data_IF_118599474159
#
_entry.id   IF_118599474159
#
_cell.length_a   1.000
_cell.length_b   1.000
_cell.length_c   1.000
_cell.angle_alpha   90.00
_cell.angle_beta   90.00
_cell.angle_gamma   90.00
#
_symmetry.space_group_name_H-M   'P 1'
#
loop_
_entity.id
_entity.type
_entity.pdbx_description
1 polymer ?
#
# COMPACT_ATOMS: atom_id res chain seq x y z
N UNK A 1 -4.67 22.69 -26.48
CA UNK A 1 -4.77 21.57 -27.40
C UNK A 1 -5.99 21.84 -28.04
N UNK A 2 -6.05 21.32 -29.55
CA UNK A 2 -7.66 21.37 -30.10
C UNK A 2 -8.42 20.17 -29.55
N UNK A 3 -9.71 20.56 -29.99
CA UNK A 3 -10.61 19.72 -29.67
C UNK A 3 -10.56 18.22 -30.37
N UNK A 4 -9.94 18.39 -31.52
CA UNK A 4 -9.70 16.79 -32.06
C UNK A 4 -8.34 16.26 -32.01
N UNK A 5 -7.53 17.19 -31.29
CA UNK A 5 -6.27 16.30 -30.94
C UNK A 5 -6.85 15.56 -29.92
N UNK A 6 -7.41 16.42 -28.65
CA UNK A 6 -7.66 15.66 -27.51
C UNK A 6 -8.23 14.39 -27.81
N UNK A 7 -9.58 14.81 -28.60
CA UNK A 7 -10.65 13.73 -28.43
C UNK A 7 -9.81 12.30 -29.00
N UNK A 8 -8.62 12.48 -30.03
CA UNK A 8 -8.29 11.53 -30.67
C UNK A 8 -7.10 11.02 -29.48
N UNK A 9 -6.63 11.38 -28.53
CA UNK A 9 -6.25 11.02 -27.72
C UNK A 9 -6.95 10.09 -26.72
N UNK A 10 -7.96 10.79 -26.49
CA UNK A 10 -8.99 10.31 -25.51
C UNK A 10 -9.68 8.58 -25.50
N UNK A 11 -9.51 8.67 -27.26
CA UNK A 11 -10.48 7.57 -27.71
C UNK A 11 -9.99 6.34 -27.55
N UNK A 12 -8.38 6.28 -27.40
CA UNK A 12 -6.90 5.52 -27.35
C UNK A 12 -7.29 4.51 -25.64
N UNK A 13 -7.60 5.63 -24.53
CA UNK A 13 -7.61 5.17 -23.30
C UNK A 13 -9.43 4.81 -22.94
N UNK A 14 -10.35 5.00 -24.08
CA UNK A 14 -11.86 4.92 -23.57
C UNK A 14 -11.98 3.69 -24.37
N UNK A 15 -13.25 3.42 -23.80
CA UNK A 15 -14.28 2.07 -24.15
C UNK A 15 -15.23 2.45 -25.30
N UNK A 16 -14.91 3.82 -25.54
CA UNK A 16 -16.10 3.93 -26.66
C UNK A 16 -16.44 3.55 -28.02
N UNK A 17 -15.09 2.93 -28.81
CA UNK A 17 -14.98 2.15 -30.05
C UNK A 17 -14.56 0.83 -29.51
N UNK A 18 -13.56 0.63 -28.66
CA UNK A 18 -13.35 -0.46 -28.57
C UNK A 18 -13.92 -1.47 -27.39
N UNK A 19 -13.44 -3.08 -27.90
CA UNK A 19 -13.70 -3.90 -26.74
C UNK A 19 -12.78 -4.01 -25.53
N UNK A 20 -13.29 -4.60 -24.11
CA UNK A 20 -12.86 -4.35 -23.26
C UNK A 20 -11.44 -4.97 -22.94
N UNK A 21 -10.35 -4.71 -22.86
CA UNK A 21 -9.55 -5.83 -22.19
C UNK A 21 -9.67 -6.81 -20.66
N UNK A 22 -9.76 -7.99 -20.81
CA UNK A 22 -9.85 -8.88 -19.74
C UNK A 22 -8.50 -8.32 -18.69
N UNK A 23 -8.82 -8.20 -17.69
CA UNK A 23 -8.29 -7.93 -16.92
C UNK A 23 -8.00 -8.34 -15.35
N UNK A 24 -6.92 -8.69 -14.11
CA UNK A 24 -7.42 -9.51 -13.61
C UNK A 24 -7.98 -8.52 -12.32
N UNK A 25 -9.37 -9.11 -12.11
CA UNK A 25 -10.26 -8.71 -10.42
C UNK A 25 -9.43 -8.92 -9.28
N UNK A 26 -9.40 -7.20 -8.36
CA UNK A 26 -9.27 -7.22 -7.29
C UNK A 26 -10.18 -6.78 -6.53
N UNK A 27 -11.21 -7.99 -5.84
CA UNK A 27 -12.48 -8.03 -5.70
C UNK A 27 -12.79 -6.84 -4.39
N UNK A 28 -12.30 -7.12 -3.03
CA UNK A 28 -11.59 -6.46 -2.37
C UNK A 28 -12.08 -4.70 -2.84
N UNK A 29 -11.33 -4.12 -3.29
CA UNK A 29 -11.21 -2.53 -3.92
C UNK A 29 -12.20 -1.95 -5.07
N UNK A 30 -12.46 -3.32 -5.66
CA UNK A 30 -13.64 -2.86 -6.65
C UNK A 30 -14.90 -2.97 -5.95
N UNK A 31 -14.99 -3.98 -4.68
CA UNK A 31 -16.18 -3.71 -4.13
C UNK A 31 -15.84 -2.61 -3.15
N UNK A 32 -14.79 -1.84 -2.97
CA UNK A 32 -14.93 -1.06 -1.67
C UNK A 32 -14.87 0.06 -2.63
N UNK A 33 -14.51 0.55 -3.69
CA UNK A 33 -14.85 1.69 -4.35
C UNK A 33 -16.00 1.93 -4.90
N UNK A 34 -16.62 0.50 -5.66
CA UNK A 34 -18.45 1.02 -5.44
C UNK A 34 -19.38 1.15 -4.04
N UNK A 35 -18.64 0.82 -3.29
CA UNK A 35 -19.16 1.12 -2.15
C UNK A 35 -19.33 2.83 -1.46
N UNK A 36 -17.97 3.02 -1.72
CA UNK A 36 -17.47 4.72 -1.38
C UNK A 36 -18.12 5.33 -2.32
N UNK A 37 -18.35 4.97 -3.63
CA UNK A 37 -18.92 5.42 -4.75
C UNK A 37 -20.36 6.03 -4.54
N UNK A 38 -20.92 4.81 -3.46
CA UNK A 38 -22.74 5.06 -3.37
C UNK A 38 -22.86 6.68 -2.69
N UNK A 39 -21.70 7.24 -2.09
CA UNK A 39 -21.73 8.27 -0.97
C UNK A 39 -22.18 9.64 -2.40
N UNK A 40 -21.79 9.40 -3.41
CA UNK A 40 -21.71 10.28 -4.42
C UNK A 40 -20.16 11.79 -4.07
N UNK A 41 -19.76 11.17 -3.29
CA UNK A 41 -18.40 11.65 -2.99
C UNK A 41 -17.09 11.61 -3.81
N UNK A 42 -16.51 12.15 -3.73
CA UNK A 42 -15.12 12.48 -5.11
C UNK A 42 -13.91 11.07 -4.31
N UNK A 43 -13.76 9.84 -5.80
CA UNK A 43 -13.21 8.91 -4.79
C UNK A 43 -11.33 9.28 -5.27
N UNK A 44 -10.63 8.69 -4.19
CA UNK A 44 -9.28 8.74 -4.26
C UNK A 44 -8.73 7.19 -4.12
N UNK A 45 -7.98 7.12 -5.22
CA UNK A 45 -7.28 5.28 -5.09
C UNK A 45 -5.68 6.10 -4.95
N UNK A 46 -5.12 6.03 -3.63
CA UNK A 46 -3.85 6.36 -3.24
C UNK A 46 -2.87 5.19 -3.34
N UNK A 47 -1.71 5.10 -3.36
CA UNK A 47 -0.61 3.95 -3.05
C UNK A 47 0.59 3.85 -4.49
N UNK A 48 1.30 2.97 -4.27
CA UNK A 48 2.97 2.93 -4.68
C UNK A 48 2.46 2.85 -6.37
N UNK A 49 3.52 3.51 -6.97
CA UNK A 49 3.17 3.47 -8.38
C UNK A 49 3.68 1.88 -8.82
N UNK A 50 2.84 0.74 -9.83
CA UNK A 50 2.81 -0.10 -10.35
C UNK A 50 1.51 -1.21 -9.15
N UNK A 51 1.37 -0.59 -7.97
CA UNK A 51 0.30 -1.55 -7.38
C UNK A 51 -0.96 -1.93 -7.99
N UNK A 52 -1.68 -1.59 -9.21
CA UNK A 52 -2.84 -1.55 -9.91
C UNK A 52 -3.67 -0.81 -9.48
N UNK A 53 -3.71 0.26 -9.73
CA UNK A 53 -4.70 1.69 -9.16
C UNK A 53 -5.47 2.12 -10.52
N UNK A 54 -4.65 2.06 -11.78
CA UNK A 54 -5.39 2.11 -12.42
C UNK A 54 -6.30 1.40 -13.66
N UNK A 55 -6.02 0.04 -13.05
CA UNK A 55 -6.25 -1.09 -13.19
C UNK A 55 -8.14 -1.56 -12.86
N UNK A 56 -7.53 -1.03 -11.32
CA UNK A 56 -8.78 -1.10 -10.42
C UNK A 56 -9.98 -0.08 -11.54
N UNK A 57 -9.23 1.01 -11.41
CA UNK A 57 -10.42 2.01 -11.99
C UNK A 57 -11.10 1.57 -13.65
N UNK A 58 -10.26 1.05 -13.87
CA UNK A 58 -10.74 0.73 -15.88
C UNK A 58 -11.76 -0.48 -15.42
N UNK A 59 -11.41 -1.58 -13.96
CA UNK A 59 -12.47 -2.64 -13.92
C UNK A 59 -14.06 -2.41 -13.64
N UNK A 60 -13.58 -1.27 -12.54
CA UNK A 60 -14.94 -0.26 -12.12
C UNK A 60 -15.66 0.17 -12.83
N UNK A 61 -15.30 0.85 -14.34
CA UNK A 61 -15.67 1.31 -15.85
C UNK A 61 -16.14 -0.21 -16.24
N UNK A 62 -16.08 -0.50 -16.68
CA UNK A 62 -16.40 -2.11 -17.05
C UNK A 62 -17.32 -2.38 -16.16
N UNK A 63 -17.34 -2.62 -14.96
CA UNK A 63 -18.70 -2.80 -14.09
C UNK A 63 -20.04 -1.92 -14.37
N UNK A 64 -19.35 -0.78 -14.30
CA UNK A 64 -20.64 0.73 -14.74
C UNK A 64 -21.35 0.36 -16.13
N UNK A 65 -20.33 -0.33 -16.79
CA UNK A 65 -20.95 -0.24 -18.39
C UNK A 65 -22.02 -1.39 -17.76
N UNK A 66 -21.62 -2.69 -17.53
CA UNK A 66 -22.05 -4.13 -17.06
C UNK A 66 -23.26 -3.87 -16.93
N UNK A 67 -23.41 -2.58 -15.76
CA UNK A 67 -25.00 -1.71 -14.60
C UNK A 67 -25.39 -1.34 -15.71
N UNK A 68 -25.76 -0.91 -17.00
CA UNK A 68 -26.34 -0.12 -17.82
C UNK A 68 -25.50 1.31 -18.55
N UNK A 69 -24.26 1.90 -17.60
CA UNK A 69 -24.27 2.60 -18.02
C UNK A 69 -23.56 3.06 -19.42
N UNK A 70 -24.08 3.80 -20.27
CA UNK A 70 -23.34 3.93 -21.35
C UNK A 70 -21.89 4.23 -21.88
N UNK A 71 -21.26 3.93 -23.15
CA UNK A 71 -20.15 4.08 -22.83
C UNK A 71 -19.61 5.61 -22.90
N UNK A 72 -20.70 6.50 -23.47
CA UNK A 72 -20.48 8.07 -23.80
C UNK A 72 -20.89 8.92 -22.78
N UNK A 73 -21.00 8.46 -21.66
CA UNK A 73 -21.13 8.61 -20.13
C UNK A 73 -20.19 8.72 -19.31
N UNK A 74 -19.02 7.54 -19.87
CA UNK A 74 -17.70 7.48 -18.88
C UNK A 74 -16.22 8.05 -19.97
N UNK A 75 -15.62 9.03 -19.10
CA UNK A 75 -14.35 9.83 -19.61
C UNK A 75 -13.28 8.98 -18.80
N UNK A 76 -12.56 8.70 -18.66
CA UNK A 76 -11.26 8.06 -18.69
C UNK A 76 -9.74 8.96 -19.02
N UNK A 77 -9.12 9.64 -18.12
CA UNK A 77 -8.07 10.27 -18.59
C UNK A 77 -6.59 9.87 -18.37
N UNK A 78 -5.13 9.59 -18.93
CA UNK A 78 -4.44 9.60 -18.56
C UNK A 78 -4.01 10.63 -18.25
N UNK A 79 -3.10 11.03 -17.70
CA UNK A 79 -2.33 12.12 -17.18
C UNK A 79 -0.72 11.92 -17.61
N UNK A 80 -0.55 10.65 -17.22
CA UNK A 80 0.77 10.46 -17.84
C UNK A 80 0.83 9.81 -18.90
N UNK A 81 0.10 10.38 -20.17
CA UNK A 81 0.06 9.89 -21.53
C UNK A 81 1.22 11.42 -22.25
N UNK A 82 2.47 11.05 -22.89
CA UNK A 82 3.09 11.61 -23.24
C UNK A 82 2.86 12.89 -24.27
N UNK A 83 1.85 12.94 -24.83
CA UNK A 83 1.33 14.10 -25.57
C UNK A 83 0.90 15.31 -24.62
N UNK A 84 0.02 15.21 -23.68
CA UNK A 84 -0.03 16.12 -22.37
C UNK A 84 0.75 16.51 -22.17
N UNK A 85 2.09 16.02 -22.16
CA UNK A 85 3.27 16.35 -21.28
C UNK A 85 3.63 17.72 -21.08
N UNK A 86 3.12 18.72 -22.65
CA UNK A 86 3.64 20.21 -22.78
C UNK A 86 2.49 20.92 -22.06
N UNK A 87 1.48 20.47 -21.63
CA UNK A 87 0.18 21.38 -21.23
C UNK A 87 -0.45 20.66 -20.08
N UNK A 88 0.00 20.15 -18.87
CA UNK A 88 -0.45 19.59 -17.87
C UNK A 88 -0.47 20.82 -17.18
N UNK A 89 -1.95 21.13 -17.17
CA UNK A 89 -2.35 22.12 -16.26
C UNK A 89 -3.96 21.94 -15.82
N UNK A 90 -4.56 23.48 -15.21
CA UNK A 90 -6.05 23.57 -15.40
C UNK A 90 -7.45 23.67 -16.02
N UNK A 91 -6.17 24.45 -16.75
CA UNK A 91 -7.00 24.60 -19.00
C UNK A 91 -7.04 23.71 -19.46
N UNK A 92 -6.14 22.29 -19.52
CA UNK A 92 -6.01 21.48 -20.22
C UNK A 92 -6.94 20.20 -19.30
N UNK A 93 -7.58 20.53 -18.09
CA UNK A 93 -8.66 19.75 -17.39
C UNK A 93 -9.92 20.59 -18.43
N UNK A 94 -10.23 21.79 -18.25
CA UNK A 94 -11.46 21.99 -19.38
C UNK A 94 -11.46 21.95 -20.44
N UNK A 95 -10.27 22.14 -20.99
CA UNK A 95 -10.27 22.00 -22.45
C UNK A 95 -10.67 20.46 -23.37
N UNK A 96 -10.23 19.19 -21.70
CA UNK A 96 -10.76 17.99 -22.26
C UNK A 96 -12.16 17.83 -21.75
N UNK A 97 -12.60 18.27 -20.66
CA UNK A 97 -13.89 18.10 -20.34
C UNK A 97 -14.64 18.60 -21.91
N UNK A 98 -14.47 19.78 -22.34
CA UNK A 98 -15.33 20.81 -22.96
C UNK A 98 -15.29 19.85 -24.33
N UNK A 99 -13.82 19.27 -25.04
CA UNK A 99 -13.81 18.03 -25.83
C UNK A 99 -14.45 17.13 -25.91
N UNK A 100 -14.61 16.23 -24.71
CA UNK A 100 -15.54 15.12 -24.15
C UNK A 100 -16.93 15.60 -24.42
N UNK A 101 -17.62 15.95 -23.69
CA UNK A 101 -19.07 17.01 -23.99
C UNK A 101 -19.25 17.25 -25.23
N UNK A 102 -18.25 17.62 -25.98
CA UNK A 102 -18.86 18.10 -27.65
C UNK A 102 -18.82 17.34 -28.22
N UNK A 103 -18.03 15.96 -28.42
CA UNK A 103 -18.11 14.91 -28.82
C UNK A 103 -19.14 13.93 -28.84
N UNK A 104 -19.02 13.40 -27.23
CA UNK A 104 -19.68 12.04 -26.82
C UNK A 104 -21.16 12.82 -26.11
N UNK A 105 -21.25 13.37 -26.05
CA UNK A 105 -22.65 14.47 -25.65
C UNK A 105 -23.54 13.83 -24.58
N UNK A 106 -23.06 13.11 -23.51
CA UNK A 106 -23.40 12.55 -22.48
C UNK A 106 -24.71 12.96 -22.01
N UNK A 107 -25.69 12.10 -21.87
CA UNK A 107 -27.02 12.48 -21.58
C UNK A 107 -27.63 13.07 -20.27
N UNK A 108 -26.88 12.08 -19.05
CA UNK A 108 -26.76 12.26 -18.15
C UNK A 108 -25.15 12.52 -17.42
N UNK A 109 -25.07 12.63 -15.90
CA UNK A 109 -24.20 13.34 -15.29
C UNK A 109 -23.00 12.04 -15.66
N UNK A 110 -21.87 12.35 -16.02
CA UNK A 110 -20.92 11.78 -16.63
C UNK A 110 -20.12 11.02 -15.54
N UNK A 111 -19.50 10.35 -15.61
CA UNK A 111 -18.24 9.13 -14.88
C UNK A 111 -16.87 9.82 -15.39
N UNK A 112 -16.01 10.89 -14.49
CA UNK A 112 -14.70 11.12 -14.94
C UNK A 112 -13.75 10.47 -14.05
N UNK A 113 -12.94 9.55 -14.99
CA UNK A 113 -11.62 9.29 -13.74
C UNK A 113 -10.37 9.78 -14.76
N UNK A 114 -9.36 10.27 -13.54
CA UNK A 114 -8.36 10.75 -13.98
C UNK A 114 -7.22 10.40 -13.17
N UNK A 115 -6.08 9.47 -13.94
CA UNK A 115 -5.67 8.16 -13.80
C UNK A 115 -4.47 9.33 -13.68
N UNK A 116 -3.78 9.19 -12.51
CA UNK A 116 -1.99 10.06 -11.74
C UNK A 116 -2.44 11.49 -12.09
N UNK A 117 -3.88 11.96 -11.09
CA UNK A 117 -4.31 13.81 -11.64
C UNK A 117 -2.83 14.74 -10.78
N UNK A 118 -1.84 14.21 -9.80
CA UNK A 118 -0.77 14.87 -9.26
C UNK A 118 -0.20 15.53 -10.22
N UNK A 119 -0.03 15.01 -11.36
CA UNK A 119 0.61 15.64 -12.64
C UNK A 119 0.38 17.37 -12.84
N UNK A 120 -1.04 17.12 -12.51
CA UNK A 120 -1.48 18.50 -12.95
C UNK A 120 -1.58 19.40 -11.31
N UNK A 121 -1.04 20.42 -11.47
CA UNK A 121 -0.95 21.50 -10.04
C UNK A 121 -2.08 22.19 -10.17
N UNK A 122 -2.80 22.04 -8.69
CA UNK A 122 -3.80 22.80 -8.21
C UNK A 122 -5.08 22.07 -8.33
N UNK A 123 -4.78 20.83 -9.38
CA UNK A 123 -6.28 19.82 -9.67
C UNK A 123 -7.18 19.98 -8.81
N UNK A 124 -7.30 19.99 -6.87
CA UNK A 124 -8.05 19.73 -6.21
C UNK A 124 -8.94 20.91 -5.86
N UNK A 125 -8.80 22.47 -6.65
CA UNK A 125 -9.68 23.15 -6.97
C UNK A 125 -10.77 22.70 -8.16
N UNK A 126 -10.23 22.36 -9.52
CA UNK A 126 -10.95 21.89 -10.44
C UNK A 126 -12.28 20.78 -9.70
N UNK A 127 -11.37 19.43 -9.09
CA UNK A 127 -12.01 18.84 -8.19
C UNK A 127 -13.62 19.54 -7.72
N UNK A 128 -12.75 20.44 -6.77
CA UNK A 128 -13.98 20.85 -5.80
C UNK A 128 -15.38 21.43 -6.86
N UNK A 129 -14.84 22.41 -7.39
CA UNK A 129 -15.51 23.10 -8.52
C UNK A 129 -16.72 22.06 -9.05
N UNK A 130 -16.06 20.92 -9.65
CA UNK A 130 -16.93 19.73 -10.30
C UNK A 130 -18.05 18.94 -9.24
N UNK A 131 -17.08 18.71 -8.51
CA UNK A 131 -18.11 18.27 -7.54
C UNK A 131 -19.35 18.93 -6.48
N UNK A 132 -18.85 20.50 -6.77
CA UNK A 132 -19.91 21.39 -5.84
C UNK A 132 -20.95 21.83 -6.94
N UNK A 133 -20.72 21.91 -8.46
CA UNK A 133 -21.33 22.05 -9.51
C UNK A 133 -22.42 20.64 -9.49
N UNK A 134 -21.60 19.10 -8.87
CA UNK A 134 -22.45 18.30 -9.06
C UNK A 134 -22.71 17.43 -10.90
N UNK A 135 -21.49 18.18 -11.69
CA UNK A 135 -21.25 18.05 -13.35
C UNK A 135 -20.50 16.37 -13.16
N UNK A 136 -20.59 15.97 -12.39
CA UNK A 136 -19.53 14.67 -12.72
C UNK A 136 -19.63 13.62 -11.61
N UNK A 137 -19.58 12.28 -11.64
CA UNK A 137 -18.93 11.49 -10.67
C UNK A 137 -17.81 11.40 -10.93
N UNK A 138 -16.86 11.77 -9.54
CA UNK A 138 -15.38 11.67 -9.79
C UNK A 138 -14.56 10.93 -9.38
N UNK A 139 -13.37 10.10 -10.21
CA UNK A 139 -12.62 9.62 -9.71
C UNK A 139 -11.16 9.69 -10.14
N UNK A 140 -10.32 9.39 -8.85
CA UNK A 140 -9.06 9.83 -9.37
C UNK A 140 -7.98 9.00 -8.92
N UNK A 141 -6.87 9.07 -9.69
CA UNK A 141 -5.65 8.39 -8.58
C UNK A 141 -4.38 9.06 -8.69
N UNK A 142 -3.45 8.54 -7.60
CA UNK A 142 -2.36 9.19 -7.54
C UNK A 142 -1.51 8.34 -6.46
N UNK A 143 0.00 9.02 -7.06
CA UNK A 143 1.08 7.88 -6.45
C UNK A 143 1.98 8.76 -5.37
N UNK A 144 1.28 9.60 -4.81
CA UNK A 144 1.96 10.54 -3.26
C UNK A 144 1.27 10.81 -2.49
N UNK A 145 1.63 10.26 -1.45
CA UNK A 145 0.35 10.57 -0.34
C UNK A 145 0.57 11.87 0.20
N UNK A 146 1.41 12.64 -0.01
CA UNK A 146 1.46 14.18 0.61
C UNK A 146 0.91 15.04 -0.33
N UNK A 147 1.05 14.84 -1.54
CA UNK A 147 -0.09 15.74 -2.30
C UNK A 147 -1.71 15.83 -2.11
N UNK A 148 -1.77 14.50 -2.38
CA UNK A 148 -3.55 14.04 -2.03
C UNK A 148 -3.91 14.06 -0.11
N UNK A 149 -2.86 14.29 0.59
CA UNK A 149 -3.16 14.61 1.99
C UNK A 149 -3.00 16.36 2.31
N UNK A 150 -2.07 16.47 1.57
CA UNK A 150 -1.75 18.34 2.31
C UNK A 150 -2.84 19.24 1.12
N UNK A 151 -3.04 19.24 -0.47
CA UNK A 151 -3.48 19.89 -1.02
C UNK A 151 -5.15 19.73 -1.45
N UNK A 152 -5.45 18.07 -0.90
CA UNK A 152 -6.65 17.49 -0.76
C UNK A 152 -7.59 17.93 0.35
N UNK A 153 -7.19 17.63 1.38
CA UNK A 153 -6.84 17.79 3.32
C UNK A 153 -7.87 19.03 2.91
N UNK A 154 -7.34 19.80 2.54
CA UNK A 154 -6.92 21.85 2.97
C UNK A 154 -8.46 22.36 1.97
N UNK A 155 -8.50 21.68 0.76
CA UNK A 155 -9.23 22.07 0.01
C UNK A 155 -10.70 21.20 0.05
N UNK A 156 -10.70 19.97 -0.37
CA UNK A 156 -11.57 18.84 -0.53
C UNK A 156 -12.04 18.11 0.78
N UNK A 157 -11.78 18.75 2.28
CA UNK A 157 -12.04 18.31 3.36
C UNK A 157 -13.67 17.95 3.06
N UNK A 158 -14.06 16.66 3.78
CA UNK A 158 -14.95 16.16 3.74
C UNK A 158 -15.74 16.04 2.54
N UNK A 159 -14.94 16.10 1.34
CA UNK A 159 -15.77 16.00 0.21
C UNK A 159 -15.38 14.71 -1.12
N UNK A 160 -14.36 13.69 -0.26
CA UNK A 160 -13.41 12.75 -0.73
C UNK A 160 -13.75 11.49 0.11
N UNK A 161 -13.49 10.44 -0.53
CA UNK A 161 -13.15 8.84 0.23
C UNK A 161 -12.34 8.53 -0.50
N UNK A 162 -10.90 8.04 0.04
CA UNK A 162 -9.62 7.23 -0.18
C UNK A 162 -9.85 6.49 -0.46
N UNK A 163 -8.63 5.33 -0.80
CA UNK A 163 -8.95 3.91 -1.06
C UNK A 163 -6.95 3.49 -1.23
N UNK A 164 -6.73 3.03 -0.13
CA UNK A 164 -4.93 2.75 0.05
C UNK A 164 -5.11 1.47 -0.95
N UNK A 165 -4.24 1.42 -2.13
CA UNK A 165 -3.99 0.73 -2.80
C UNK A 165 -2.39 -0.31 -3.05
N UNK A 166 -2.42 -1.26 -2.16
CA UNK A 166 -0.84 -1.88 -1.97
C UNK A 166 -0.82 -3.45 -2.97
N UNK A 167 0.41 -3.94 -3.15
CA UNK A 167 0.72 -4.76 -4.00
C UNK A 167 -0.41 -5.56 -3.39
N UNK A 168 -0.67 -6.91 -4.16
CA UNK A 168 -1.20 -8.30 -4.02
C UNK A 168 -0.83 -8.38 -2.67
N UNK A 169 -2.13 -8.70 -1.32
CA UNK A 169 -2.00 -9.70 -0.25
C UNK A 169 -1.77 -11.19 -0.57
N UNK A 170 -1.11 -11.64 0.07
CA UNK A 170 -1.02 -13.51 -0.37
C UNK A 170 -1.95 -13.83 -0.91
N UNK A 171 -3.61 -13.81 -0.28
CA UNK A 171 -4.66 -14.29 -0.75
C UNK A 171 -4.84 -13.46 -2.11
N UNK A 172 -4.37 -12.47 -2.70
CA UNK A 172 -4.45 -12.24 -4.06
C UNK A 172 -3.17 -12.67 -4.92
N UNK A 173 -2.17 -12.78 -4.30
CA UNK A 173 -1.35 -13.28 -5.08
C UNK A 173 -1.21 -15.30 -5.39
N UNK A 174 -2.09 -15.61 -4.77
CA UNK A 174 -2.56 -17.09 -4.76
C UNK A 174 -3.82 -16.87 -6.01
N UNK A 175 -5.04 -16.31 -5.74
CA UNK A 175 -5.88 -15.97 -6.90
C UNK A 175 -5.28 -15.65 -8.01
N UNK A 176 -4.03 -15.04 -7.98
CA UNK A 176 -3.47 -14.51 -9.40
C UNK A 176 -2.38 -15.12 -10.06
N UNK A 177 -2.03 -16.46 -9.34
CA UNK A 177 -1.39 -17.91 -9.47
C UNK A 177 -2.44 -19.18 -10.15
N UNK A 178 -4.03 -18.47 -10.32
CA UNK A 178 -5.04 -19.85 -10.04
C UNK A 178 -4.90 -20.37 -9.06
N UNK A 179 -5.24 -20.20 -7.92
CA UNK A 179 -5.03 -21.03 -6.74
C UNK A 179 -6.22 -20.36 -5.98
N UNK A 180 -6.97 -20.93 -5.75
CA UNK A 180 -8.31 -20.39 -4.77
C UNK A 180 -8.35 -21.06 -3.41
N UNK A 181 -8.93 -20.62 -2.15
CA UNK A 181 -8.89 -20.95 -1.14
C UNK A 181 -10.34 -20.28 -0.57
N UNK A 182 -11.02 -21.11 -0.33
CA UNK A 182 -12.41 -20.98 -0.12
C UNK A 182 -12.72 -21.52 1.03
N UNK A 183 -12.11 -22.97 1.49
CA UNK A 183 -12.31 -23.21 2.75
C UNK A 183 -11.56 -23.72 3.14
N UNK A 184 -11.00 -24.12 5.22
CA UNK A 184 -10.17 -24.44 5.46
C UNK A 184 -9.64 -25.65 5.13
N UNK A 185 -10.14 -26.47 4.53
CA UNK A 185 -10.29 -28.46 3.69
C UNK A 185 -8.96 -27.29 2.69
N UNK A 186 -8.93 -26.71 1.70
CA UNK A 186 -8.21 -26.43 0.89
C UNK A 186 -6.88 -25.72 1.64
N UNK A 187 -6.77 -25.37 2.52
CA UNK A 187 -5.42 -25.19 2.90
C UNK A 187 -4.51 -26.20 3.05
N UNK A 188 -5.31 -26.98 3.97
CA UNK A 188 -4.98 -28.04 4.55
C UNK A 188 -4.46 -29.66 2.85
N UNK A 189 -5.16 -28.98 2.13
CA UNK A 189 -4.61 -30.12 0.95
C UNK A 189 -3.98 -29.19 0.19
N UNK A 190 -3.56 -28.41 0.38
CA UNK A 190 -2.41 -27.60 -0.67
C UNK A 190 -1.81 -26.87 0.03
N UNK A 191 -1.36 -27.33 1.25
CA UNK A 191 -0.31 -26.49 2.09
C UNK A 191 0.78 -26.53 1.65
N UNK A 192 1.58 -27.76 0.84
CA UNK A 192 2.97 -28.03 -0.07
C UNK A 192 2.88 -27.10 -0.71
N UNK A 193 1.63 -26.80 -2.01
CA UNK A 193 1.75 -25.67 -2.84
C UNK A 193 1.72 -24.39 -2.03
N UNK A 194 0.91 -24.13 -1.32
CA UNK A 194 0.69 -22.78 -1.09
C UNK A 194 2.05 -22.12 -0.07
N UNK A 195 2.56 -22.98 0.44
CA UNK A 195 3.86 -23.01 1.59
C UNK A 195 5.33 -22.59 0.31
N UNK A 196 5.10 -22.86 -0.87
CA UNK A 196 6.07 -22.69 -2.12
C UNK A 196 5.93 -21.49 -2.78
N UNK A 197 4.24 -21.03 -2.55
CA UNK A 197 3.96 -19.81 -3.03
C UNK A 197 4.11 -18.93 -2.46
N UNK A 198 4.16 -19.41 -0.69
CA UNK A 198 4.81 -18.30 0.16
C UNK A 198 6.10 -17.71 0.17
N UNK A 199 7.23 -18.65 0.13
CA UNK A 199 8.13 -18.66 -0.13
C UNK A 199 8.50 -17.53 -1.29
N UNK A 200 8.39 -17.97 -2.60
CA UNK A 200 8.09 -17.10 -3.94
C UNK A 200 7.64 -15.27 -3.78
N UNK A 201 6.40 -15.41 -2.82
CA UNK A 201 5.55 -14.12 -2.28
C UNK A 201 6.64 -13.56 -0.99
N UNK A 202 7.41 -14.36 -0.32
CA UNK A 202 8.31 -13.13 0.46
C UNK A 202 9.92 -13.01 -0.57
N UNK A 203 10.31 -13.61 -1.88
CA UNK A 203 10.98 -13.72 -2.58
C UNK A 203 10.73 -12.63 -3.39
N UNK A 204 10.03 -12.20 -4.55
CA UNK A 204 9.60 -11.69 -4.96
C UNK A 204 8.51 -10.56 -5.18
N UNK A 205 7.61 -10.47 -3.95
CA UNK A 205 6.33 -9.68 -3.55
C UNK A 205 5.23 -9.78 -4.20
N UNK A 206 4.71 -8.93 -4.10
CA UNK A 206 3.58 -8.52 -4.49
C UNK A 206 2.74 -8.10 -5.56
N UNK A 207 3.85 -7.16 -5.98
CA UNK A 207 3.66 -6.45 -7.78
C UNK A 207 3.04 -7.03 -8.56
N UNK A 208 1.78 -6.78 -9.41
CA UNK A 208 0.86 -7.35 -9.74
C UNK A 208 1.64 -7.81 -11.15
N UNK A 209 2.40 -7.30 -11.53
CA UNK A 209 2.73 -7.32 -13.26
C UNK A 209 4.00 -8.63 -12.54
N UNK A 210 5.05 -8.28 -11.58
CA UNK A 210 5.96 -9.35 -11.25
C UNK A 210 5.21 -10.42 -10.96
N UNK A 211 4.37 -10.89 -10.47
CA UNK A 211 3.74 -11.90 -10.19
C UNK A 211 2.72 -12.66 -11.61
N UNK A 212 2.33 -11.47 -12.29
CA UNK A 212 2.04 -12.89 -14.15
C UNK A 212 3.21 -12.92 -14.34
N UNK A 213 4.52 -12.12 -14.61
CA UNK A 213 6.11 -12.68 -14.92
C UNK A 213 6.26 -14.19 -14.65
N UNK A 214 6.75 -14.83 -15.31
CA UNK A 214 6.88 -16.30 -14.96
C UNK A 214 8.56 -16.55 -14.73
N UNK A 215 9.46 -15.71 -15.64
CA UNK A 215 10.49 -15.37 -15.91
C UNK A 215 11.55 -14.57 -14.43
N UNK A 216 12.18 -15.48 -14.33
CA UNK A 216 13.17 -15.00 -12.77
C UNK A 216 13.80 -13.58 -12.98
N UNK A 217 14.52 -14.17 -14.40
CA UNK A 217 15.40 -12.81 -14.50
C UNK A 217 14.70 -11.07 -14.85
N UNK A 218 13.05 -11.67 -15.87
CA UNK A 218 12.26 -10.65 -15.97
C UNK A 218 11.82 -9.97 -14.57
N UNK A 219 11.53 -10.67 -13.50
CA UNK A 219 10.92 -10.38 -12.80
C UNK A 219 11.70 -9.25 -11.72
N UNK A 220 12.89 -9.83 -11.53
CA UNK A 220 14.15 -9.01 -11.16
C UNK A 220 14.58 -8.01 -12.03
N UNK A 221 14.21 -7.46 -13.19
CA UNK A 221 14.51 -6.23 -13.98
C UNK A 221 13.35 -5.83 -13.55
N UNK A 222 12.15 -5.98 -13.48
CA UNK A 222 10.86 -5.10 -13.05
C UNK A 222 11.16 -4.65 -12.09
N UNK A 223 11.51 -5.33 -10.89
CA UNK A 223 11.42 -4.86 -9.43
C UNK A 223 12.60 -3.78 -8.99
N UNK A 224 13.77 -3.86 -10.43
CA UNK A 224 15.03 -2.93 -10.15
C UNK A 224 14.33 -1.66 -10.99
N UNK A 225 13.71 -1.72 -12.49
CA UNK A 225 12.88 -1.16 -12.99
C UNK A 225 11.46 -0.10 -11.72
N UNK A 226 11.21 -0.75 -11.35
CA UNK A 226 10.33 0.03 -10.41
C UNK A 226 10.82 0.99 -9.27
N UNK A 227 12.03 0.33 -8.82
CA UNK A 227 12.77 0.85 -7.77
C UNK A 227 13.47 2.54 -8.78
N UNK A 228 13.99 2.40 -9.48
CA UNK A 228 14.88 3.53 -10.32
C UNK A 228 13.51 3.94 -10.64
N UNK A 229 12.35 3.74 -10.85
CA UNK A 229 11.08 4.54 -11.43
C UNK A 229 10.47 5.41 -10.22
N UNK A 230 10.36 5.14 -9.43
CA UNK A 230 9.80 5.53 -7.98
C UNK A 230 10.69 6.54 -7.50
N UNK A 231 12.02 6.31 -7.61
CA UNK A 231 13.24 7.18 -7.24
C UNK A 231 13.08 8.78 -8.73
N UNK A 232 13.34 8.09 -9.35
CA UNK A 232 13.80 9.42 -10.68
C UNK A 232 12.07 9.77 -10.61
N UNK A 233 10.97 9.77 -11.36
CA UNK A 233 9.83 9.99 -11.71
C UNK A 233 9.32 10.43 -10.42
N UNK A 234 8.86 9.57 -9.60
CA UNK A 234 7.83 10.32 -8.25
C UNK A 234 9.01 11.47 -7.26
N UNK A 235 10.22 11.19 -7.39
CA UNK A 235 10.85 12.29 -6.44
C UNK A 235 12.02 13.19 -7.15
N UNK A 236 13.03 12.26 -7.71
CA UNK A 236 14.05 13.74 -7.94
C UNK A 236 13.55 14.52 -9.50
N UNK A 237 12.45 14.05 -10.20
CA UNK A 237 11.59 15.07 -11.35
C UNK A 237 11.09 15.91 -10.41
N UNK A 238 10.22 15.25 -9.32
CA UNK A 238 9.27 16.28 -8.42
C UNK A 238 9.60 17.03 -7.96
N UNK A 239 10.20 17.01 -6.93
CA UNK A 239 11.39 17.85 -6.10
C UNK A 239 12.97 18.30 -7.05
N UNK A 240 13.34 18.12 -8.29
CA UNK A 240 13.82 18.97 -8.80
C UNK A 240 15.40 18.55 -8.04
N UNK A 241 15.35 17.14 -7.46
CA UNK A 241 16.38 17.20 -6.97
C UNK A 241 18.12 17.18 -7.65
N UNK A 242 19.09 17.72 -7.23
CA UNK A 242 20.44 17.43 -8.28
C UNK A 242 21.30 16.35 -7.74
N UNK A 243 21.66 16.14 -6.50
CA UNK A 243 22.02 14.76 -5.95
C UNK A 243 21.25 13.63 -5.77
N UNK A 244 20.75 13.16 -6.71
CA UNK A 244 20.10 11.60 -6.88
C UNK A 244 21.06 10.55 -6.10
N UNK A 245 22.65 10.96 -5.94
CA UNK A 245 23.13 9.44 -5.44
C UNK A 245 23.07 9.09 -3.97
N UNK A 246 22.89 10.20 -3.24
CA UNK A 246 22.30 10.10 -1.84
C UNK A 246 21.32 9.76 -1.66
N UNK A 247 19.84 10.45 -2.53
CA UNK A 247 18.79 9.71 -2.12
C UNK A 247 18.52 8.31 -2.20
N UNK A 248 19.21 7.89 -3.22
CA UNK A 248 19.61 6.28 -3.87
C UNK A 248 20.37 5.65 -2.78
N UNK A 249 21.35 6.00 -2.14
CA UNK A 249 21.82 5.44 -0.62
C UNK A 249 21.18 5.38 0.40
N UNK A 250 19.84 5.96 0.48
CA UNK A 250 19.16 6.60 1.24
C UNK A 250 17.77 5.11 1.34
N UNK A 251 17.48 5.42 0.03
CA UNK A 251 16.73 4.03 -0.36
C UNK A 251 17.21 2.76 0.14
N UNK A 252 18.26 2.63 -0.24
CA UNK A 252 19.08 1.34 -0.15
C UNK A 252 19.08 0.95 1.24
N UNK A 253 19.79 1.82 1.88
CA UNK A 253 20.12 1.89 3.25
C UNK A 253 18.45 1.47 4.12
N UNK A 254 17.47 1.80 3.52
CA UNK A 254 16.28 1.91 4.44
C UNK A 254 15.55 0.41 4.06
N UNK A 255 15.64 0.29 2.61
CA UNK A 255 15.04 -1.06 2.13
C UNK A 255 15.66 -2.31 2.53
N UNK A 256 16.97 -2.37 2.89
CA UNK A 256 17.99 -2.95 3.52
C UNK A 256 17.78 -3.40 4.71
N UNK A 257 17.42 -2.45 5.50
CA UNK A 257 16.98 -2.44 6.73
C UNK A 257 15.63 -2.24 7.55
N UNK A 258 14.76 -3.13 6.61
CA UNK A 258 13.23 -3.73 7.22
C UNK A 258 13.12 -4.26 8.69
N UNK A 259 12.07 -4.12 9.20
CA UNK A 259 11.93 -4.58 10.46
C UNK A 259 13.18 -3.85 11.64
N UNK A 260 13.77 -3.38 10.91
CA UNK A 260 14.81 -2.48 11.95
C UNK A 260 14.75 -0.99 12.75
N UNK A 261 14.49 -0.27 13.81
CA UNK A 261 14.39 0.70 14.27
C UNK A 261 15.84 1.46 13.50
N UNK A 262 15.25 2.68 12.90
CA UNK A 262 16.44 3.81 12.42
C UNK A 262 16.05 4.92 13.10
N UNK A 263 16.80 6.03 13.51
CA UNK A 263 17.26 6.90 13.70
C UNK A 263 17.48 7.87 12.39
N UNK A 264 17.40 9.20 12.24
CA UNK A 264 17.75 10.42 10.75
C UNK A 264 18.83 10.58 11.90
N UNK A 265 19.61 10.69 12.89
CA UNK A 265 20.95 10.69 13.26
C UNK A 265 21.49 9.78 12.95
N UNK A 266 21.02 8.13 12.86
CA UNK A 266 22.02 7.27 12.77
C UNK A 266 22.08 7.14 10.92
N UNK A 267 20.91 7.82 10.12
CA UNK A 267 21.22 7.93 8.85
C UNK A 267 21.96 9.24 8.42
N UNK A 268 22.19 10.36 9.38
CA UNK A 268 22.94 11.40 8.97
C UNK A 268 24.46 10.43 8.66
N UNK A 269 24.50 9.96 10.16
CA UNK A 269 26.14 9.76 10.22
C UNK A 269 26.90 8.54 9.40
N UNK A 270 25.12 7.92 8.41
CA UNK A 270 26.23 6.55 7.68
C UNK A 270 26.14 6.98 6.39
N UNK A 271 25.67 8.31 6.23
CA UNK A 271 25.30 8.99 4.87
C UNK A 271 26.33 10.07 4.53
N UNK A 272 26.89 10.69 5.88
CA UNK A 272 27.63 11.66 5.85
C UNK A 272 26.96 13.38 5.52
N UNK A 273 25.28 13.34 5.61
CA UNK A 273 24.81 14.69 5.44
C UNK A 273 24.30 15.27 6.74
N UNK A 274 23.47 15.92 6.31
CA UNK A 274 22.68 16.97 7.43
C UNK A 274 21.91 16.12 8.22
N UNK A 275 20.89 16.71 9.01
CA UNK A 275 20.12 16.44 9.53
C UNK A 275 18.59 16.49 9.40
N UNK A 276 18.86 17.81 8.71
CA UNK A 276 17.87 18.22 7.69
C UNK A 276 17.70 17.71 6.43
N UNK A 277 18.73 16.91 5.62
CA UNK A 277 18.51 16.44 4.43
C UNK A 277 18.01 15.08 4.31
N UNK A 278 18.92 14.32 5.61
CA UNK A 278 18.20 13.06 5.86
C UNK A 278 16.63 13.02 6.01
N UNK A 279 16.69 13.98 6.85
CA UNK A 279 14.75 13.81 7.10
C UNK A 279 13.88 13.94 5.92
N UNK A 280 14.47 15.21 4.90
CA UNK A 280 13.66 15.63 4.53
C UNK A 280 13.29 14.18 2.99
N UNK A 281 14.57 13.36 2.82
CA UNK A 281 14.73 12.79 1.87
C UNK A 281 13.93 11.28 2.41
N UNK A 282 13.97 10.86 3.88
CA UNK A 282 13.29 9.95 4.39
C UNK A 282 11.79 10.29 4.41
N UNK A 283 11.28 11.16 4.14
CA UNK A 283 9.79 11.91 4.19
C UNK A 283 9.57 11.85 2.44
N UNK A 284 10.08 11.75 1.75
CA UNK A 284 10.58 11.75 0.46
C UNK A 284 10.21 10.19 -0.29
N UNK A 285 10.77 9.13 0.69
CA UNK A 285 10.35 7.88 0.21
C UNK A 285 9.17 7.23 1.08
N UNK A 286 9.00 8.03 2.13
CA UNK A 286 7.64 7.97 2.45
C UNK A 286 6.43 8.22 1.88
N UNK A 287 6.38 9.23 1.44
CA UNK A 287 5.68 10.06 0.24
C UNK A 287 5.24 9.52 -0.88
N UNK A 288 6.31 8.58 -1.18
CA UNK A 288 6.00 7.69 -2.48
C UNK A 288 5.51 6.13 -2.07
N UNK A 289 5.67 6.21 -0.81
CA UNK A 289 4.68 4.47 -0.49
C UNK A 289 5.83 3.71 -0.72
N UNK A 290 7.30 3.55 -0.83
CA UNK A 290 8.39 2.93 -1.21
C UNK A 290 8.45 2.31 0.54
N UNK A 291 8.82 3.00 1.52
CA UNK A 291 9.04 3.22 2.80
C UNK A 291 7.66 3.20 3.79
N UNK A 292 7.64 2.76 5.23
CA UNK A 292 6.77 2.83 5.95
C UNK A 292 8.13 3.07 7.09
N UNK A 293 7.08 3.86 7.79
CA UNK A 293 7.74 4.27 9.65
C UNK A 293 6.86 3.65 10.67
N UNK A 294 7.50 2.75 11.71
CA UNK A 294 6.32 2.36 12.76
C UNK A 294 7.21 2.85 14.01
N UNK A 295 6.39 3.97 14.40
CA UNK A 295 6.47 4.72 15.66
C UNK A 295 6.76 3.74 17.18
N UNK A 296 7.54 4.29 17.70
CA UNK A 296 7.63 3.40 19.05
C UNK A 296 6.38 3.71 19.84
N UNK A 297 5.48 2.87 21.07
CA UNK A 297 4.34 3.12 21.40
C UNK A 297 5.04 4.13 22.74
N UNK A 298 4.41 4.93 23.27
CA UNK A 298 4.41 5.66 24.44
C UNK A 298 3.43 6.47 24.53
N UNK A 299 3.01 6.43 25.91
CA UNK A 299 2.14 7.22 25.90
C UNK A 299 2.56 9.20 25.68
N UNK A 300 3.39 9.30 25.84
CA UNK A 300 4.18 10.79 25.26
C UNK A 300 4.06 10.91 24.25
N UNK A 301 3.55 11.76 22.76
CA UNK A 301 3.66 11.80 21.88
C UNK A 301 5.10 12.49 21.59
N UNK A 302 5.35 13.17 22.37
CA UNK A 302 7.09 14.01 22.05
C UNK A 302 8.13 12.44 22.19
N UNK A 303 7.98 11.43 23.06
CA UNK A 303 8.38 10.41 23.17
C UNK A 303 8.49 9.39 21.83
N UNK A 304 6.58 9.63 21.42
CA UNK A 304 7.05 8.61 19.93
C UNK A 304 7.80 9.36 18.73
N UNK A 305 7.72 10.77 18.53
CA UNK A 305 8.23 11.48 17.60
C UNK A 305 9.74 11.07 17.64
N UNK A 306 10.17 11.62 18.57
CA UNK A 306 11.76 11.37 18.48
C UNK A 306 12.59 9.91 18.81
N UNK A 307 12.15 9.23 18.87
CA UNK A 307 12.53 7.56 19.35
C UNK A 307 12.68 7.28 17.81
N UNK A 308 13.66 6.35 17.38
CA UNK A 308 13.89 5.69 16.50
C UNK A 308 12.43 5.43 16.14
N UNK A 309 12.26 4.39 14.15
CA UNK A 309 11.45 4.00 14.17
C UNK A 309 11.80 2.90 12.78
N UNK A 310 11.13 1.82 13.49
CA UNK A 310 10.95 0.32 12.64
C UNK A 310 10.61 0.90 10.94
N UNK A 311 11.38 0.44 10.05
CA UNK A 311 11.47 0.60 8.30
C UNK A 311 10.38 -0.56 8.30
N UNK A 312 9.50 -0.52 6.92
CA UNK A 312 8.69 -1.34 6.79
C UNK A 312 9.16 -1.12 4.98
N UNK A 313 8.93 -2.09 3.67
CA UNK A 313 8.88 -1.85 2.39
C UNK A 313 7.70 -2.21 2.50
N UNK A 314 7.11 -1.70 1.37
CA UNK A 314 5.54 -1.60 0.57
C UNK A 314 5.80 -2.70 -0.25
N UNK A 315 6.87 -3.92 -0.17
CA UNK A 315 6.93 -4.96 -1.31
C UNK A 315 8.84 -5.20 -0.65
N UNK A 316 8.66 -6.96 -0.47
CA UNK A 316 9.46 -8.01 0.05
C UNK A 316 9.96 -7.91 -1.09
N UNK A 317 9.72 -8.35 -2.06
CA UNK A 317 10.62 -8.25 -3.67
C UNK A 317 11.52 -7.08 -4.23
N UNK A 318 10.78 -5.69 -3.49
CA UNK A 318 11.99 -4.44 -3.91
C UNK A 318 12.87 -4.60 -2.57
N UNK A 319 12.67 -4.34 -1.75
CA UNK A 319 13.53 -4.88 -0.61
C UNK A 319 14.56 -5.92 -1.01
N UNK A 320 14.40 -6.99 -1.08
CA UNK A 320 15.23 -8.41 -1.32
C UNK A 320 15.88 -7.85 -2.96
N UNK A 321 15.26 -7.36 -3.88
CA UNK A 321 16.26 -6.57 -5.28
C UNK A 321 17.57 -5.68 -4.88
N UNK A 322 16.99 -4.89 -3.94
CA UNK A 322 18.03 -3.73 -4.02
C UNK A 322 18.85 -4.12 -2.46
N UNK A 323 18.98 -5.08 -1.68
CA UNK A 323 19.43 -5.06 -0.78
C UNK A 323 20.92 -5.78 -1.17
N UNK A 324 21.96 -5.39 -0.27
CA UNK A 324 23.29 -6.12 -0.40
C UNK A 324 23.54 -7.14 0.27
N UNK A 325 22.58 -7.48 0.82
CA UNK A 325 22.52 -8.99 1.98
C UNK A 325 22.36 -9.91 1.33
N UNK A 326 23.33 -11.03 1.15
CA UNK A 326 22.94 -12.03 0.84
C UNK A 326 23.17 -13.07 2.21
N UNK A 327 22.20 -13.07 2.81
CA UNK A 327 21.70 -14.02 4.02
C UNK A 327 20.57 -13.81 4.41
N UNK A 328 19.87 -14.99 5.43
CA UNK A 328 19.06 -15.21 5.61
C UNK A 328 18.41 -14.31 6.28
N UNK A 329 17.33 -13.48 5.98
CA UNK A 329 16.48 -12.32 6.47
C UNK A 329 15.41 -12.70 6.29
N UNK A 330 14.69 -14.02 6.60
CA UNK A 330 13.49 -14.50 6.49
C UNK A 330 12.51 -14.26 7.67
N UNK A 331 13.29 -14.11 8.96
CA UNK A 331 12.16 -13.07 9.80
C UNK A 331 11.87 -12.01 9.44
N UNK A 332 12.97 -11.18 9.10
CA UNK A 332 12.67 -9.87 8.69
C UNK A 332 11.77 -9.77 7.46
N UNK A 333 11.63 -10.42 6.49
CA UNK A 333 10.47 -10.65 5.46
C UNK A 333 9.07 -10.77 6.13
N UNK A 334 9.01 -11.70 6.94
CA UNK A 334 7.93 -12.31 7.12
C UNK A 334 7.39 -11.32 8.19
N UNK A 335 7.93 -10.47 9.01
CA UNK A 335 7.59 -9.59 9.69
C UNK A 335 7.18 -8.40 8.81
N UNK A 336 7.58 -8.09 7.74
CA UNK A 336 7.54 -6.85 6.84
C UNK A 336 5.97 -7.38 6.54
N UNK A 337 5.17 -8.72 5.62
CA UNK A 337 4.69 -9.64 5.03
C UNK A 337 3.64 -8.95 6.33
N UNK A 338 3.51 -9.58 7.43
CA UNK A 338 2.84 -9.41 8.65
C UNK A 338 2.47 -7.81 8.84
N UNK A 339 3.03 -7.11 8.39
CA UNK A 339 3.17 -5.91 8.68
C UNK A 339 2.31 -4.92 7.70
N UNK A 340 2.45 -5.26 6.39
CA UNK A 340 1.29 -4.83 5.27
C UNK A 340 0.40 -5.37 5.34
N UNK A 341 -0.19 -6.72 5.76
CA UNK A 341 -1.30 -7.59 6.27
C UNK A 341 -2.29 -6.42 7.44
N UNK A 342 -1.42 -6.25 8.96
CA UNK A 342 -1.85 -5.59 9.52
C UNK A 342 -2.84 -3.97 9.36
N UNK A 343 -1.66 -3.73 8.14
CA UNK A 343 -1.81 -2.29 7.57
C UNK A 343 -2.85 -2.48 6.37
N UNK A 344 -3.07 -3.28 5.66
CA UNK A 344 -4.67 -3.63 5.06
C UNK A 344 -5.91 -4.35 6.26
N UNK A 345 -5.87 -4.47 7.38
CA UNK A 345 -6.47 -4.55 8.27
C UNK A 345 -7.13 -3.37 9.56
N UNK A 346 -6.50 -2.18 9.11
CA UNK A 346 -6.34 -1.07 10.03
C UNK A 346 -5.84 -0.96 11.14
N UNK A 347 -6.43 -0.06 11.88
CA UNK A 347 -5.67 0.36 13.29
C UNK A 347 -4.10 1.41 12.67
N UNK A 348 -4.34 1.42 14.31
CA UNK A 348 -2.76 2.03 14.50
C UNK A 348 -1.72 1.51 14.67
N UNK A 349 -0.52 1.38 14.09
CA UNK A 349 0.58 0.19 14.68
C UNK A 349 1.48 1.22 14.92
N UNK A 350 2.01 0.47 16.02
CA UNK A 350 3.34 0.96 16.54
C UNK A 350 4.10 -0.66 16.98
N UNK A 351 5.73 0.02 17.25
CA UNK A 351 6.40 -1.38 18.01
C UNK A 351 6.69 -1.03 19.53
N UNK A 352 6.52 -2.18 20.38
CA UNK A 352 6.55 -1.51 21.65
C UNK A 352 8.14 -2.25 22.61
N UNK A 353 8.50 -1.39 23.43
CA UNK A 353 9.69 -1.50 24.23
C UNK A 353 9.26 -1.37 26.11
N UNK A 354 9.61 -2.55 26.40
CA UNK A 354 9.05 -2.71 28.01
C UNK A 354 10.39 -1.85 28.50
N UNK A 355 10.06 -1.66 29.86
CA UNK A 355 11.01 -0.87 30.87
C UNK A 355 12.35 -2.14 30.59
N UNK A 356 12.11 -2.99 31.05
CA UNK A 356 12.93 -4.02 30.79
C UNK A 356 13.51 -4.49 29.81
N UNK A 357 13.47 -3.75 28.56
CA UNK A 357 14.06 -4.21 27.04
C UNK A 357 13.14 -5.41 26.52
N UNK A 358 12.44 -5.78 26.39
CA UNK A 358 11.75 -6.52 25.60
C UNK A 358 11.30 -5.71 24.76
N UNK A 359 11.42 -6.79 23.41
CA UNK A 359 10.44 -5.88 22.58
C UNK A 359 9.55 -6.64 21.58
N UNK A 360 8.47 -6.02 21.43
CA UNK A 360 7.25 -6.48 20.72
C UNK A 360 6.91 -5.28 19.24
N UNK A 361 7.39 -6.33 18.41
CA UNK A 361 6.93 -6.04 17.24
C UNK A 361 6.17 -5.55 16.65
N UNK A 362 4.67 -5.47 17.00
CA UNK A 362 3.49 -4.92 16.87
C UNK A 362 2.59 -5.23 17.90
N UNK A 363 2.11 -3.17 18.17
CA UNK A 363 1.32 -3.25 18.70
C UNK A 363 -0.13 -2.23 18.02
N UNK A 364 -1.06 -3.01 18.24
CA UNK A 364 -2.37 -2.21 17.52
C UNK A 364 -2.94 -1.47 18.38
N UNK A 365 -3.47 -0.60 17.90
CA UNK A 365 -4.22 0.03 18.52
C UNK A 365 -5.55 0.55 17.43
N UNK A 366 -6.70 0.36 17.97
CA UNK A 366 -7.75 0.87 17.58
C UNK A 366 -8.87 2.10 18.52
N UNK A 367 -9.04 3.24 18.44
CA UNK A 367 -9.55 4.37 18.53
C UNK A 367 -8.44 4.19 20.17
N UNK A 368 -9.15 4.49 21.81
CA UNK A 368 -8.32 4.98 22.35
C UNK A 368 -7.66 3.13 22.98
N UNK A 369 -8.37 2.04 22.57
CA UNK A 369 -8.17 0.97 23.30
C UNK A 369 -6.84 0.05 22.28
N UNK A 370 -5.79 -0.33 23.00
CA UNK A 370 -4.84 -1.30 22.86
C UNK A 370 -5.39 -3.02 22.19
N UNK A 371 -5.34 -2.83 21.19
CA UNK A 371 -6.42 -4.54 20.71
C UNK A 371 -5.46 -5.50 20.84
N UNK A 372 -4.29 -5.50 20.41
CA UNK A 372 -3.65 -7.18 20.24
C UNK A 372 -2.17 -6.30 20.67
N UNK A 373 -1.27 -7.16 20.80
CA UNK A 373 0.03 -7.60 20.85
C UNK A 373 0.40 -8.56 19.86
N UNK A 374 1.41 -8.54 18.60
CA UNK A 374 1.65 -9.18 17.73
C UNK A 374 3.33 -9.01 18.01
N UNK A 375 4.03 -10.62 17.65
CA UNK A 375 5.24 -10.54 17.63
C UNK A 375 5.51 -11.95 16.30
N UNK A 376 6.62 -11.43 15.81
CA UNK A 376 6.42 -12.33 14.61
C UNK A 376 8.17 -12.65 14.97
N UNK A 377 8.05 -14.70 14.70
CA UNK A 377 8.97 -15.36 14.60
C UNK A 377 9.42 -16.47 13.25
N UNK A 378 10.16 -16.58 12.53
CA UNK A 378 10.36 -17.80 11.43
C UNK A 378 10.15 -18.98 11.94
N UNK A 379 10.78 -19.22 12.96
CA UNK A 379 10.35 -20.49 13.52
C UNK A 379 10.69 -20.90 15.42
N UNK A 380 9.65 -21.53 16.12
CA UNK A 380 10.03 -21.64 17.15
C UNK A 380 10.74 -23.10 18.07
N UNK A 381 11.16 -23.82 16.64
CA UNK A 381 11.59 -24.90 17.06
C UNK A 381 12.92 -24.90 18.22
N UNK A 382 13.65 -23.66 18.53
CA UNK A 382 14.60 -23.33 19.27
C UNK A 382 14.16 -22.92 20.59
N UNK A 383 14.30 -23.97 21.92
CA UNK A 383 13.14 -23.13 22.69
C UNK A 383 13.95 -22.05 23.55
N UNK A 384 15.10 -21.62 23.42
CA UNK A 384 15.50 -20.01 23.53
C UNK A 384 14.72 -19.02 22.81
N UNK A 385 14.45 -19.11 21.88
CA UNK A 385 14.11 -18.41 21.27
C UNK A 385 12.40 -18.27 21.14
N UNK A 386 11.63 -19.49 21.28
CA UNK A 386 10.24 -19.39 21.87
C UNK A 386 10.16 -19.10 22.84
N UNK A 387 10.63 -19.10 24.12
CA UNK A 387 10.99 -19.05 25.26
C UNK A 387 10.81 -17.10 25.61
N UNK A 388 12.01 -16.45 24.62
CA UNK A 388 11.99 -15.49 24.37
C UNK A 388 11.04 -14.73 23.81
N UNK A 389 10.35 -14.94 22.82
CA UNK A 389 8.65 -14.54 22.41
C UNK A 389 7.97 -14.61 23.43
N UNK A 390 7.22 -15.22 23.67
CA UNK A 390 6.67 -15.76 24.58
C UNK A 390 6.65 -14.96 25.51
N UNK A 391 7.68 -14.25 26.43
CA UNK A 391 8.07 -13.44 27.66
C UNK A 391 8.03 -12.15 27.04
N UNK A 392 8.30 -11.83 25.80
CA UNK A 392 8.31 -10.81 25.12
C UNK A 392 6.93 -10.40 25.52
N UNK A 393 5.51 -10.88 25.15
CA UNK A 393 4.38 -10.71 24.67
C UNK A 393 3.91 -10.76 26.68
N UNK A 394 4.39 -11.94 27.07
CA UNK A 394 3.55 -11.45 28.44
C UNK A 394 4.06 -10.16 29.34
N UNK A 395 5.27 -9.96 29.43
CA UNK A 395 5.96 -8.84 29.89
C UNK A 395 5.09 -7.09 29.48
N UNK A 396 5.09 -7.30 27.82
CA UNK A 396 4.35 -6.32 27.95
C UNK A 396 2.93 -6.34 27.89
N UNK A 397 1.96 -7.54 27.65
CA UNK A 397 0.76 -7.33 28.40
C UNK A 397 0.50 -7.11 29.33
N UNK A 398 1.73 -7.49 30.63
CA UNK A 398 1.54 -6.25 32.12
C UNK A 398 1.84 -5.31 32.20
N UNK A 399 2.70 -4.58 31.56
CA UNK A 399 2.87 -3.62 31.73
C UNK A 399 2.35 -2.37 31.06
N UNK A 400 1.75 -2.67 30.03
CA UNK A 400 -0.05 -2.04 29.53
C UNK A 400 -0.81 -2.39 29.71
N UNK A 401 -1.04 -2.85 30.80
CA UNK A 401 -2.56 -3.42 31.97
C UNK A 401 -3.53 -2.48 32.25
N UNK A 402 -3.06 -1.20 32.50
CA UNK A 402 -3.97 -0.24 32.34
C UNK A 402 -5.61 0.06 31.09
N UNK A 403 -5.31 -1.13 30.51
CA UNK A 403 -6.79 -1.09 29.26
C UNK A 403 -6.80 -2.61 29.27
N UNK A 404 -8.14 -3.16 28.50
CA UNK A 404 -8.73 -3.99 28.32
C UNK A 404 -7.40 -4.68 28.05
N UNK A 405 -7.39 -6.36 28.15
CA UNK A 405 -6.26 -7.52 28.07
C UNK A 405 -6.09 -7.19 26.72
N UNK A 406 -5.06 -7.10 25.91
CA UNK A 406 -4.84 -6.80 24.67
C UNK A 406 -4.59 -8.81 24.52
N UNK A 407 -5.37 -8.69 22.85
CA UNK A 407 -5.24 -10.22 22.27
C UNK A 407 -3.38 -10.30 22.15
N UNK A 408 -3.11 -11.68 22.47
CA UNK A 408 -1.76 -11.56 22.39
C UNK A 408 -1.10 -12.62 21.17
N UNK A 409 -0.76 -12.33 20.17
CA UNK A 409 -0.42 -12.98 19.27
C UNK A 409 1.25 -13.51 18.91
N UNK A 410 1.32 -14.75 18.38
CA UNK A 410 2.91 -15.15 18.11
C UNK A 410 2.78 -15.80 16.61
N UNK A 411 2.98 -15.03 15.62
CA UNK A 411 2.66 -15.50 14.43
C UNK A 411 3.82 -16.34 13.66
N UNK A 412 4.14 -17.34 13.04
CA UNK A 412 5.15 -18.34 12.72
C UNK A 412 4.72 -19.15 11.50
N UNK A 413 5.71 -20.04 11.23
CA UNK A 413 5.63 -21.03 9.95
C UNK A 413 5.52 -22.21 11.08
N UNK A 414 5.34 -22.56 12.22
CA UNK A 414 5.41 -23.56 12.96
C UNK A 414 3.65 -23.94 13.44
N UNK A 415 3.17 -25.09 13.43
CA UNK A 415 1.83 -25.46 13.32
C UNK A 415 1.26 -24.65 14.64
N UNK A 416 -0.24 -23.84 14.39
CA UNK A 416 -0.76 -23.26 15.78
C UNK A 416 -1.12 -24.13 16.55
N UNK A 417 -1.16 -23.06 17.68
CA UNK A 417 -1.26 -23.79 19.15
C UNK A 417 -1.90 -22.47 20.12
N UNK A 418 -2.35 -23.21 20.87
CA UNK A 418 -2.78 -22.48 22.55
C UNK A 418 -1.75 -22.54 22.90
N UNK A 419 -0.90 -21.68 24.07
CA UNK A 419 -0.04 -21.89 25.41
C UNK A 419 -0.74 -20.73 25.81
N UNK A 420 -0.56 -21.22 27.59
CA UNK A 420 -0.70 -20.67 28.63
C UNK A 420 0.77 -20.16 29.47
N UNK A 421 1.15 -19.28 29.68
CA UNK A 421 2.41 -18.54 30.02
C UNK A 421 1.78 -17.75 31.54
N UNK A 422 2.01 -18.34 32.49
CA UNK A 422 1.82 -17.51 33.52
C UNK A 422 0.47 -17.76 34.08
N UNK A 423 -0.38 -18.15 33.76
CA UNK A 423 -1.80 -17.77 33.64
C UNK A 423 -2.41 -17.10 32.56
N UNK A 424 -1.95 -16.55 31.19
CA UNK A 424 -1.74 -15.69 30.32
C UNK A 424 -1.89 -16.90 29.19
N UNK A 425 -3.00 -16.61 28.53
CA UNK A 425 -3.02 -16.98 27.42
C UNK A 425 -2.40 -16.53 25.78
N UNK A 426 -1.46 -17.01 25.27
CA UNK A 426 -0.88 -16.65 23.58
C UNK A 426 -1.01 -17.36 22.89
N UNK A 427 -1.73 -16.98 21.71
CA UNK A 427 -2.52 -17.69 20.46
C UNK A 427 -0.85 -17.76 19.59
N UNK A 428 -0.63 -19.01 19.54
CA UNK A 428 0.66 -19.55 18.16
C UNK A 428 -0.19 -19.55 17.39
N UNK A 429 0.07 -18.96 16.24
CA UNK A 429 -0.91 -18.93 14.96
C UNK A 429 0.22 -19.15 13.58
N UNK A 430 -0.45 -20.25 12.59
CA UNK A 430 0.53 -20.33 11.55
C UNK A 430 0.24 -19.05 10.57
N UNK A 431 1.05 -18.63 9.67
CA UNK A 431 1.18 -17.47 9.01
C UNK A 431 0.76 -17.77 7.84
N UNK A 432 0.38 -19.04 7.46
CA UNK A 432 -0.06 -19.42 6.36
C UNK A 432 -1.65 -19.25 6.71
N UNK A 433 -2.35 -19.74 7.47
CA UNK A 433 -4.02 -19.40 8.34
C UNK A 433 -4.13 -18.32 8.63
N UNK A 434 -3.19 -17.26 8.90
CA UNK A 434 -3.16 -16.34 9.49
C UNK A 434 -3.68 -14.74 8.47
N UNK A 435 -2.67 -15.22 7.05
CA UNK A 435 -2.93 -14.72 5.76
C UNK A 435 -4.05 -15.04 5.28
N UNK A 436 -5.02 -16.04 5.08
CA UNK A 436 -6.07 -16.67 4.63
C UNK A 436 -7.18 -17.00 5.25
N UNK A 437 -7.71 -16.23 6.60
CA UNK A 437 -8.92 -16.16 6.87
C UNK A 437 -9.75 -16.86 6.42
N UNK A 438 -11.08 -17.75 6.70
CA UNK A 438 -12.17 -18.15 6.53
C UNK A 438 -12.96 -16.60 5.77
N UNK A 439 -13.64 -16.79 5.10
CA UNK A 439 -14.58 -15.62 4.81
C UNK A 439 -15.78 -15.26 6.08
N UNK A 440 -15.83 -13.90 6.75
CA UNK A 440 -16.65 -14.20 7.38
C UNK A 440 -16.19 -14.20 9.43
N UNK A 441 -15.08 -14.72 9.54
CA UNK A 441 -14.52 -14.27 10.83
C UNK A 441 -13.02 -13.23 10.41
N UNK A 442 -14.19 -12.24 10.29
CA UNK A 442 -12.94 -10.75 10.39
C UNK A 442 -12.50 -10.61 12.22
N UNK A 443 -11.57 -11.09 12.33
CA UNK A 443 -10.60 -10.14 13.72
C UNK A 443 -10.87 -8.99 14.04
N UNK A 444 -12.41 -8.95 14.57
CA UNK A 444 -12.96 -7.56 14.96
C UNK A 444 -11.81 -7.13 16.47
#
# INVERSE_FOLDING_TARGET
>A
MDKKEIIAILEEWNYWSKPFKKNFKRSIYESEVAHKASTGEIIFLKGVRRSGKSTILLNHMQNLIAQGVSKEQILFVNLEDPRFATSLSLELLEEIKEAYVYYMNPKEKPYIFLDEIQNIEGFEKWLLREYELQTAHLYATGSNSKLLSREIGSVLSGRYLDIQVFPLSFKEYLQFNHIEITTPYDLIRQELEIARHFEKFMLYGGFPKVVLTEDISLKEAELKGYFDSILLRDIVARYKLDNFRVLEQLAVLLLSSISNPISITKIKNRLGVSHDLAGRYMEYLENTYMVHTVPLFDWSLQKQYVNPKKIYSIDTGLSKRVSFEVGKRTGDMMENIVYLELKRRGGEIYYFKTAQGYEVDFLIKHYEQITQLVQVSHTLTDEKTKKRELRALLKASQELQHANAPKLLLITMDASQEVTVEGVKIDIVNILEWLLPEEGKNDT
#
